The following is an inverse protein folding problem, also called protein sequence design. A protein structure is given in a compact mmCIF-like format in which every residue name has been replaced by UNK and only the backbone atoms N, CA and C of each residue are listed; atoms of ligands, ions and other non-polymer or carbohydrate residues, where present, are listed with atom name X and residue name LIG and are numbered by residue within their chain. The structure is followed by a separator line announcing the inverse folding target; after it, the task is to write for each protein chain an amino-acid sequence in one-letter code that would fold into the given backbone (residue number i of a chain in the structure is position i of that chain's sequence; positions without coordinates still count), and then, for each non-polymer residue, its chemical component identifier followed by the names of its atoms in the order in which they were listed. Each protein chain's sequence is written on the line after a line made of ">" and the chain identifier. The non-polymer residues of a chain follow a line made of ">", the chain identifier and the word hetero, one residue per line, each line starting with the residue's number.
data_IF_142419228574
#
_entry.id   IF_142419228574
#
_cell.length_a   1.000
_cell.length_b   1.000
_cell.length_c   1.000
_cell.angle_alpha   90.00
_cell.angle_beta   90.00
_cell.angle_gamma   90.00
#
_symmetry.space_group_name_H-M   'P 1'
#
loop_
_entity.id
_entity.type
_entity.pdbx_description
1 polymer ?
#
# COMPACT_ATOMS: atom_id res chain seq x y z
N UNK A 1 5.72 -1.68 23.35
CA UNK A 1 6.66 -2.35 22.85
C UNK A 1 6.44 -2.00 21.00
N UNK A 2 7.81 -1.99 20.09
CA UNK A 2 7.07 -1.39 18.32
C UNK A 2 7.27 -2.58 17.96
N UNK A 3 6.46 -2.67 16.68
CA UNK A 3 6.04 -4.10 16.07
C UNK A 3 7.33 -4.33 15.04
N UNK A 4 8.09 -5.77 14.97
CA UNK A 4 9.25 -5.72 14.63
C UNK A 4 9.31 -6.51 13.43
N UNK A 5 9.49 -6.46 12.41
CA UNK A 5 9.58 -6.92 11.16
C UNK A 5 11.19 -7.84 10.65
N UNK A 6 11.23 -9.09 10.65
CA UNK A 6 12.47 -9.67 9.42
C UNK A 6 12.50 -9.34 8.01
N UNK A 7 11.65 -8.86 7.95
CA UNK A 7 11.40 -8.61 6.04
C UNK A 7 10.09 -7.37 5.94
N UNK A 8 10.40 -6.68 4.88
CA UNK A 8 9.19 -5.53 4.27
C UNK A 8 9.15 -5.55 2.95
N UNK A 9 8.23 -5.47 2.36
CA UNK A 9 7.73 -5.40 0.68
C UNK A 9 6.74 -4.02 1.34
N UNK A 10 7.22 -3.39 -0.38
CA UNK A 10 5.97 -2.08 -0.65
C UNK A 10 5.62 -2.93 -2.35
N UNK A 11 3.96 -2.87 -2.26
CA UNK A 11 3.60 -3.57 -3.69
C UNK A 11 2.89 -2.07 -3.91
N UNK A 12 2.29 -2.04 -5.35
CA UNK A 12 1.36 -1.08 -5.98
C UNK A 12 0.63 -1.64 -6.87
N UNK A 13 -0.71 -1.07 -6.33
CA UNK A 13 -1.97 -2.04 -7.70
C UNK A 13 -2.84 -1.08 -8.18
N UNK A 14 -2.43 -0.59 -9.45
CA UNK A 14 -3.46 0.33 -10.04
C UNK A 14 -4.75 -0.55 -10.13
N UNK A 15 -5.86 0.20 -9.85
CA UNK A 15 -7.08 0.28 -10.41
C UNK A 15 -7.53 1.26 -11.20
N UNK A 16 -8.85 0.40 -11.87
CA UNK A 16 -9.48 2.43 -13.03
C UNK A 16 -10.71 1.89 -11.97
N UNK A 17 -11.29 3.05 -11.67
CA UNK A 17 -12.04 3.70 -10.35
C UNK A 17 -12.70 4.41 -11.39
N UNK A 18 -13.91 4.79 -10.94
CA UNK A 18 -14.76 5.86 -11.45
C UNK A 18 -15.19 6.98 -10.14
N UNK A 19 -14.71 8.29 -10.49
CA UNK A 19 -15.13 9.09 -9.37
C UNK A 19 -14.95 10.86 -10.09
N UNK A 20 -15.81 11.69 -9.75
CA UNK A 20 -17.15 11.12 -9.70
C UNK A 20 -17.78 11.88 -11.11
N UNK A 21 -18.16 10.33 -12.10
CA UNK A 21 -18.34 10.35 -13.19
C UNK A 21 -17.45 10.15 -14.43
N UNK A 22 -15.94 10.10 -14.08
CA UNK A 22 -15.11 10.19 -15.12
C UNK A 22 -14.23 8.71 -14.71
N UNK A 23 -13.28 7.74 -15.35
CA UNK A 23 -12.99 6.95 -15.14
C UNK A 23 -11.46 6.93 -15.25
N UNK A 24 -10.90 6.85 -13.68
CA UNK A 24 -9.34 7.61 -13.32
C UNK A 24 -8.82 6.39 -12.78
N UNK A 25 -7.54 6.42 -13.07
CA UNK A 25 -6.96 5.33 -12.66
C UNK A 25 -6.01 6.13 -11.02
N UNK A 26 -6.36 4.54 -10.00
CA UNK A 26 -5.80 5.22 -8.48
C UNK A 26 -4.90 3.74 -8.25
N UNK A 27 -3.96 4.48 -7.41
CA UNK A 27 -2.79 2.94 -6.98
C UNK A 27 -3.29 2.59 -5.95
N UNK A 28 -3.29 1.67 -5.08
CA UNK A 28 -3.45 1.21 -3.62
C UNK A 28 -1.91 0.72 -3.68
N UNK A 29 -1.02 1.27 -2.69
CA UNK A 29 -0.02 1.20 -1.38
C UNK A 29 -0.38 0.09 -0.87
N UNK A 30 0.22 -1.01 -0.84
CA UNK A 30 0.45 -2.23 0.19
C UNK A 30 1.20 -2.24 1.19
N UNK A 31 2.07 -2.04 2.57
CA UNK A 31 2.70 -2.39 2.95
C UNK A 31 2.40 -3.86 3.50
N UNK A 32 3.48 -5.11 3.39
CA UNK A 32 3.35 -6.56 3.83
C UNK A 32 4.58 -6.84 4.50
N UNK A 33 4.33 -7.18 5.69
CA UNK A 33 5.34 -7.72 6.20
C UNK A 33 6.03 -9.05 6.64
N UNK A 34 7.02 -9.36 7.29
CA UNK A 34 7.27 -10.71 7.48
C UNK A 34 7.62 -11.04 9.22
N UNK A 35 6.55 -11.41 9.95
CA UNK A 35 7.11 -11.47 11.58
C UNK A 35 8.23 -12.01 12.08
N UNK A 36 8.29 -12.02 13.27
CA UNK A 36 9.46 -13.29 13.77
C UNK A 36 8.85 -14.83 13.67
N UNK A 37 7.46 -14.64 13.71
CA UNK A 37 7.07 -16.45 13.28
C UNK A 37 6.96 -16.62 12.12
N UNK A 38 7.34 -16.14 11.15
CA UNK A 38 7.95 -16.43 9.92
C UNK A 38 6.33 -15.95 9.18
N UNK A 39 5.43 -15.48 9.85
CA UNK A 39 4.02 -14.87 9.07
C UNK A 39 3.96 -13.56 8.48
N UNK A 40 2.94 -13.88 7.43
CA UNK A 40 2.78 -12.66 6.12
C UNK A 40 1.89 -11.75 7.18
N UNK A 41 1.65 -10.44 7.33
CA UNK A 41 0.96 -9.31 7.71
C UNK A 41 1.08 -8.20 6.86
N UNK A 42 -0.07 -7.68 6.62
CA UNK A 42 -0.68 -6.31 5.97
C UNK A 42 -0.66 -4.89 6.87
N UNK A 43 0.44 -4.32 7.59
CA UNK A 43 0.59 -3.35 8.50
C UNK A 43 -0.19 -2.08 8.14
N UNK A 44 -0.04 -1.78 6.79
CA UNK A 44 -0.90 -1.02 6.49
C UNK A 44 -1.17 -0.68 4.46
N UNK A 45 -2.05 0.20 4.61
CA UNK A 45 -2.98 0.34 3.00
C UNK A 45 -3.30 1.44 2.87
N UNK A 46 -2.78 1.96 2.02
CA UNK A 46 -3.16 3.63 1.51
C UNK A 46 -3.35 3.63 -0.10
N UNK A 47 -4.24 4.57 0.10
CA UNK A 47 -4.69 5.17 -1.42
C UNK A 47 -3.63 6.62 -1.94
N UNK A 48 -2.42 5.98 -3.07
CA UNK A 48 -2.43 7.16 -3.94
C UNK A 48 -3.57 8.34 -4.55
N UNK A 49 -3.30 9.64 -3.46
CA UNK A 49 -3.73 10.81 -4.08
C UNK A 49 -3.10 11.00 -5.16
N UNK A 50 -2.96 11.61 -6.64
CA UNK A 50 -2.54 12.07 -7.33
C UNK A 50 -1.03 12.21 -7.48
N UNK A 51 0.06 11.61 -7.74
CA UNK A 51 1.15 11.48 -7.67
C UNK A 51 2.23 12.81 -7.21
N UNK A 52 1.94 13.43 -6.28
CA UNK A 52 3.01 14.17 -5.55
C UNK A 52 3.71 13.20 -4.85
N UNK A 53 5.16 13.66 -5.26
CA UNK A 53 6.56 13.29 -4.69
C UNK A 53 6.50 14.79 -4.14
N UNK A 54 6.23 14.90 -2.50
CA UNK A 54 6.75 15.89 -1.99
C UNK A 54 7.91 15.79 -1.97
N UNK A 55 8.71 16.14 -2.67
CA UNK A 55 10.27 16.78 -2.42
C UNK A 55 9.94 18.29 -1.01
#
# INVERSE_FOLDING_TARGET
>A
MESMYLAVWMDGIVFKVRDPGKAVNKTVYLCVGLNKEGIKEVPGIWTGKTESSGY
#
